data_IF_969596844940
#
_entry.id   IF_969596844940
#
_cell.length_a   1.000
_cell.length_b   1.000
_cell.length_c   1.000
_cell.angle_alpha   90.00
_cell.angle_beta   90.00
_cell.angle_gamma   90.00
#
_symmetry.space_group_name_H-M   'P 1'
#
loop_
_entity.id
_entity.type
_entity.pdbx_description
1 polymer ?
#
# COMPACT_ATOMS: atom_id res chain seq x y z
N UNK A 1 -29.54 -29.45 22.88
CA UNK A 1 -30.58 -28.82 21.97
C UNK A 1 -31.88 -28.06 22.03
N UNK A 2 -32.24 -27.47 21.47
CA UNK A 2 -32.03 -26.38 20.27
C UNK A 2 -31.84 -25.23 20.33
N UNK A 3 -30.57 -24.69 20.44
CA UNK A 3 -30.54 -23.53 19.84
C UNK A 3 -28.94 -23.38 19.02
N UNK A 4 -28.77 -24.50 18.24
CA UNK A 4 -27.49 -24.56 17.07
C UNK A 4 -28.15 -23.77 16.27
N UNK A 5 -27.37 -22.64 15.65
CA UNK A 5 -27.16 -22.30 13.91
C UNK A 5 -28.39 -21.08 13.95
N UNK A 6 -27.70 -19.88 13.82
CA UNK A 6 -27.73 -18.80 12.92
C UNK A 6 -27.03 -17.57 13.31
N UNK A 7 -26.06 -18.02 13.68
CA UNK A 7 -24.85 -16.47 13.14
C UNK A 7 -23.31 -17.16 12.94
N UNK A 8 -23.58 -18.74 12.05
CA UNK A 8 -22.28 -19.00 11.55
C UNK A 8 -22.58 -19.94 10.51
N UNK A 9 -23.09 -19.23 9.63
CA UNK A 9 -23.47 -18.91 7.61
C UNK A 9 -23.39 -17.83 7.10
N UNK A 10 -22.10 -17.25 7.72
CA UNK A 10 -21.61 -16.43 6.63
C UNK A 10 -20.13 -16.66 6.54
N UNK A 11 -19.84 -18.04 6.66
CA UNK A 11 -18.25 -18.52 6.54
C UNK A 11 -18.24 -19.81 5.52
N UNK A 12 -18.85 -18.76 4.26
CA UNK A 12 -18.48 -19.97 3.30
C UNK A 12 -18.38 -19.67 1.85
N UNK A 13 -18.82 -18.66 1.60
CA UNK A 13 -19.16 -18.00 0.35
C UNK A 13 -18.80 -16.91 -0.51
N UNK A 14 -17.50 -16.17 0.13
CA UNK A 14 -16.50 -15.21 -0.63
C UNK A 14 -15.52 -15.36 -0.32
N UNK A 15 -14.39 -16.08 -1.19
CA UNK A 15 -12.36 -16.33 -1.04
C UNK A 15 -13.07 -14.84 -1.50
N UNK A 16 -12.43 -13.91 0.72
CA UNK A 16 -12.30 -13.10 1.00
C UNK A 16 -10.76 -12.32 0.30
N UNK A 17 -11.39 -12.28 -0.98
CA UNK A 17 -10.10 -11.71 -1.95
C UNK A 17 -9.76 -10.22 -2.22
N UNK A 18 -8.70 -9.61 -1.85
CA UNK A 18 -8.10 -7.86 -1.99
C UNK A 18 -7.48 -8.26 -3.06
N UNK A 19 -8.20 -7.52 -4.15
CA UNK A 19 -7.32 -7.10 -5.43
C UNK A 19 -7.35 -5.04 -5.32
N UNK A 20 -5.84 -4.79 -4.59
CA UNK A 20 -5.64 -3.47 -4.09
C UNK A 20 -4.41 -2.80 -5.39
N UNK A 21 -4.47 -1.54 -5.78
CA UNK A 21 -3.46 -1.04 -6.30
C UNK A 21 -2.46 -0.30 -5.82
N UNK A 22 -1.45 -0.65 -5.27
CA UNK A 22 -0.62 0.75 -4.51
C UNK A 22 -0.12 1.75 -5.12
N UNK A 23 -0.19 3.12 -5.28
CA UNK A 23 0.92 3.85 -5.82
C UNK A 23 2.09 4.08 -4.99
N UNK A 24 3.24 4.43 -5.85
CA UNK A 24 4.77 4.18 -4.70
C UNK A 24 5.26 5.69 -5.73
N UNK A 25 5.41 6.54 -4.87
CA UNK A 25 5.43 7.89 -4.90
C UNK A 25 6.53 8.52 -4.46
N UNK A 26 7.62 9.47 -4.71
CA UNK A 26 8.32 10.63 -3.94
C UNK A 26 7.18 11.74 -4.36
N UNK A 27 6.62 12.81 -3.12
CA UNK A 27 5.68 13.81 -3.17
C UNK A 27 6.69 14.68 -2.28
N UNK A 28 5.72 15.91 -2.52
CA UNK A 28 5.75 17.28 -1.72
C UNK A 28 5.12 17.14 -0.17
N UNK A 29 4.97 17.70 0.70
CA UNK A 29 4.12 17.39 2.32
C UNK A 29 4.79 19.32 2.49
N UNK A 30 3.76 19.80 3.36
CA UNK A 30 3.92 21.02 4.08
C UNK A 30 3.94 20.70 5.91
N UNK A 31 3.90 19.08 6.46
CA UNK A 31 4.21 18.88 7.30
C UNK A 31 5.35 19.18 8.03
N UNK A 32 5.38 19.54 8.95
CA UNK A 32 6.86 19.42 9.83
C UNK A 32 7.15 18.28 10.77
N UNK A 33 7.75 17.47 10.19
CA UNK A 33 8.15 16.53 11.55
C UNK A 33 10.24 17.66 11.64
N UNK A 34 9.55 17.93 13.35
CA UNK A 34 10.81 18.46 13.67
C UNK A 34 11.79 19.09 12.97
N UNK A 35 11.55 20.46 12.21
CA UNK A 35 12.47 21.59 12.18
C UNK A 35 12.51 22.65 12.97
N UNK A 36 13.61 23.36 13.20
CA UNK A 36 13.35 24.64 14.08
C UNK A 36 13.04 25.73 13.41
N UNK A 37 12.56 26.93 14.08
CA UNK A 37 11.71 27.63 13.45
C UNK A 37 13.25 28.77 12.82
N UNK A 38 12.98 28.73 11.66
CA UNK A 38 14.04 29.63 10.41
C UNK A 38 14.74 28.84 9.68
N UNK A 39 14.77 27.25 9.20
CA UNK A 39 14.83 26.75 8.51
C UNK A 39 14.11 27.03 7.41
N UNK A 40 14.42 27.03 5.94
CA UNK A 40 13.43 27.23 4.91
C UNK A 40 14.14 25.53 4.20
N UNK A 41 12.78 24.95 3.70
CA UNK A 41 12.95 23.52 4.02
C UNK A 41 13.74 23.83 1.99
N UNK A 42 14.35 22.31 1.64
CA UNK A 42 15.11 22.38 0.28
C UNK A 42 14.27 21.86 -0.47
N UNK A 43 12.63 21.28 -0.58
CA UNK A 43 12.26 20.52 -1.46
C UNK A 43 11.35 21.93 -2.31
N UNK A 44 10.64 21.42 -3.63
CA UNK A 44 10.44 22.25 -4.92
C UNK A 44 9.53 23.36 -3.96
N UNK A 45 9.66 24.30 -4.60
CA UNK A 45 8.72 25.69 -3.88
C UNK A 45 8.91 26.33 -2.42
N UNK A 46 10.10 25.70 -1.42
CA UNK A 46 9.79 25.77 -0.22
C UNK A 46 9.21 24.68 0.58
N UNK A 47 9.04 23.56 -0.63
CA UNK A 47 7.91 22.11 0.45
C UNK A 47 9.10 21.41 1.17
N UNK A 48 8.27 20.27 1.31
CA UNK A 48 9.57 19.06 2.12
C UNK A 48 9.44 17.83 0.94
N UNK A 49 10.93 17.11 0.82
CA UNK A 49 10.12 15.98 0.08
C UNK A 49 9.41 14.74 0.85
N UNK A 50 8.71 14.17 0.89
CA UNK A 50 8.22 12.90 1.76
C UNK A 50 8.01 11.48 0.21
N UNK A 51 7.79 10.43 0.66
CA UNK A 51 7.42 9.38 0.01
C UNK A 51 5.96 9.09 0.43
N UNK A 52 4.82 8.39 -0.59
CA UNK A 52 4.00 8.26 0.29
C UNK A 52 2.90 6.89 -0.62
N UNK A 53 2.25 6.14 -0.27
CA UNK A 53 1.62 5.31 -0.72
C UNK A 53 0.07 5.57 -0.86
N UNK A 54 -0.69 5.68 -2.23
CA UNK A 54 -1.64 6.18 -2.50
C UNK A 54 -2.27 7.30 -1.81
N UNK A 55 -1.20 8.48 -2.16
CA UNK A 55 -0.98 9.78 -1.96
C UNK A 55 -1.24 9.47 0.15
N UNK A 56 -1.04 9.08 0.67
CA UNK A 56 -0.61 8.96 2.03
C UNK A 56 0.71 8.68 2.90
N UNK A 57 1.54 9.81 3.11
CA UNK A 57 2.79 9.28 3.60
C UNK A 57 2.71 9.04 4.88
N UNK A 58 2.86 7.94 5.29
CA UNK A 58 3.14 7.67 6.56
C UNK A 58 3.82 8.45 7.68
N UNK A 59 3.13 8.36 8.70
CA UNK A 59 3.37 9.08 10.15
C UNK A 59 4.04 8.18 11.27
N UNK A 60 5.46 7.89 11.84
CA UNK A 60 5.56 7.32 12.29
C UNK A 60 5.15 7.86 13.93
N UNK A 61 4.73 6.98 14.67
CA UNK A 61 4.20 7.22 16.03
C UNK A 61 5.13 7.16 16.91
N UNK A 62 4.93 7.58 18.08
CA UNK A 62 5.78 7.05 19.67
C UNK A 62 5.23 5.64 20.56
N UNK A 63 3.92 5.05 19.75
CA UNK A 63 3.08 4.31 20.46
C UNK A 63 3.33 3.33 19.52
N UNK A 64 3.36 1.90 19.97
CA UNK A 64 3.56 0.21 19.06
C UNK A 64 2.16 0.96 19.18
N UNK A 65 1.82 0.48 17.25
CA UNK A 65 0.50 0.12 16.95
C UNK A 65 0.23 -1.25 17.54
N UNK A 66 1.26 -2.40 17.50
CA UNK A 66 0.63 -3.50 18.02
C UNK A 66 0.54 -3.55 19.30
N UNK A 67 1.00 -3.50 19.81
CA UNK A 67 0.69 -2.84 21.71
C UNK A 67 -1.17 -1.96 21.56
N UNK A 68 -0.99 -1.19 20.88
CA UNK A 68 -2.61 -0.38 20.85
C UNK A 68 -3.85 -0.94 20.41
N UNK A 69 -3.52 -1.96 19.26
CA UNK A 69 -4.08 -3.20 18.49
C UNK A 69 -4.73 -3.80 19.50
N UNK A 70 -3.76 -4.76 20.50
CA UNK A 70 -4.03 -5.69 21.32
C UNK A 70 -4.38 -5.18 22.95
N UNK A 71 -4.05 -4.16 22.90
CA UNK A 71 -5.37 -3.65 24.74
C UNK A 71 -5.86 -3.00 23.88
N UNK A 72 -6.46 -2.85 23.31
CA UNK A 72 -7.85 -1.80 22.53
C UNK A 72 -7.63 -0.46 22.89
N UNK A 73 -6.63 -0.35 22.23
CA UNK A 73 -5.73 1.85 22.96
C UNK A 73 -5.72 2.25 21.62
N UNK A 74 -6.16 1.71 19.92
CA UNK A 74 -6.14 2.23 18.92
C UNK A 74 -6.94 3.51 18.53
N UNK A 75 -7.49 4.18 19.51
CA UNK A 75 -8.57 5.20 19.21
C UNK A 75 -7.53 6.20 19.49
N UNK A 76 -7.11 6.99 18.36
CA UNK A 76 -6.46 7.82 18.08
C UNK A 76 -4.72 7.34 17.96
N UNK A 77 -4.41 6.50 18.21
CA UNK A 77 -3.11 5.85 17.30
C UNK A 77 -3.37 6.08 15.66
N UNK A 78 -4.03 5.58 15.20
CA UNK A 78 -4.15 4.63 13.92
C UNK A 78 -5.56 4.91 13.06
N UNK A 79 -5.67 5.09 11.96
CA UNK A 79 -6.90 4.88 11.28
C UNK A 79 -6.58 3.67 10.54
N UNK A 80 -7.98 3.14 10.66
CA UNK A 80 -7.82 1.44 10.14
C UNK A 80 -8.94 2.00 8.74
N UNK A 81 -8.45 3.13 7.99
CA UNK A 81 -9.21 3.00 6.30
C UNK A 81 -8.18 3.96 5.62
N UNK A 82 -6.98 2.84 5.33
CA UNK A 82 -6.06 2.99 4.10
C UNK A 82 -7.29 2.84 3.00
N UNK A 83 -6.47 3.47 2.05
CA UNK A 83 -7.15 3.76 0.36
C UNK A 83 -6.80 2.55 -0.12
N UNK A 84 -7.20 1.41 -0.75
CA UNK A 84 -6.71 0.19 -1.09
C UNK A 84 -6.73 0.62 -2.80
N UNK A 85 -7.05 1.98 -3.17
CA UNK A 85 -6.59 2.04 -4.67
C UNK A 85 -6.26 3.18 -4.25
N UNK A 86 -5.59 4.08 -5.48
CA UNK A 86 -5.59 5.32 -5.72
C UNK A 86 -6.92 6.47 -5.69
N UNK A 87 -7.03 7.29 -5.09
CA UNK A 87 -8.01 8.03 -4.98
C UNK A 87 -8.30 9.01 -6.56
N UNK A 88 -7.20 8.97 -7.02
CA UNK A 88 -6.95 10.19 -8.06
C UNK A 88 -6.15 9.35 -9.34
N UNK A 89 -6.80 8.91 -10.33
CA UNK A 89 -6.34 8.29 -11.63
C UNK A 89 -5.91 9.06 -12.53
N UNK A 90 -4.64 8.92 -12.84
CA UNK A 90 -3.64 9.72 -13.69
C UNK A 90 -2.88 8.65 -14.46
N UNK A 91 -2.19 9.59 -15.66
CA UNK A 91 -0.97 8.53 -16.15
C UNK A 91 -0.06 8.04 -15.22
N UNK A 92 0.09 7.08 -14.78
CA UNK A 92 0.98 7.07 -14.01
C UNK A 92 2.37 7.13 -14.07
N UNK A 93 2.72 6.49 -15.43
CA UNK A 93 4.36 6.58 -15.83
C UNK A 93 4.33 7.74 -17.12
N UNK A 94 3.01 8.82 -17.01
CA UNK A 94 3.28 9.30 -18.28
C UNK A 94 4.38 11.57 -17.60
N UNK A 95 2.93 12.02 -17.74
CA UNK A 95 3.43 13.44 -17.43
C UNK A 95 2.75 13.32 -16.09
N UNK A 96 3.62 13.65 -14.82
CA UNK A 96 3.45 13.91 -13.88
C UNK A 96 2.17 15.01 -13.29
N UNK A 97 1.12 14.83 -12.37
CA UNK A 97 0.32 16.08 -12.40
C UNK A 97 0.93 17.33 -11.30
N UNK A 98 1.14 18.35 -11.76
CA UNK A 98 1.01 19.80 -11.31
C UNK A 98 1.43 19.53 -9.62
N UNK A 99 0.56 19.23 -8.87
CA UNK A 99 0.31 19.40 -7.88
C UNK A 99 0.64 17.76 -6.99
N UNK A 100 1.99 17.82 -6.51
CA UNK A 100 2.55 16.64 -5.87
C UNK A 100 2.26 16.62 -4.91
N UNK A 101 1.58 17.46 -3.97
CA UNK A 101 1.20 17.55 -2.60
C UNK A 101 0.84 16.23 -1.98
N UNK A 102 1.18 15.30 -0.94
CA UNK A 102 0.18 14.54 0.14
C UNK A 102 -0.23 14.74 1.70
N UNK A 103 -1.12 13.98 1.76
CA UNK A 103 -1.42 13.73 2.86
C UNK A 103 -0.62 12.86 3.78
N UNK A 104 -0.71 13.24 5.01
CA UNK A 104 -0.43 12.45 6.22
C UNK A 104 -0.96 11.93 7.00
N UNK A 105 -0.66 10.85 7.46
CA UNK A 105 -1.12 10.13 8.37
C UNK A 105 -0.80 8.62 8.69
N UNK A 106 -1.14 8.11 10.26
CA UNK A 106 -0.88 6.26 9.98
C UNK A 106 -1.89 5.93 10.45
N UNK A 107 -2.51 6.03 8.82
CA UNK A 107 -3.22 4.35 8.44
C UNK A 107 -2.57 3.12 8.20
N UNK A 108 -3.96 2.56 8.38
CA UNK A 108 -3.60 0.47 8.35
C UNK A 108 -4.43 0.12 7.42
N UNK A 109 -4.67 -0.63 6.82
CA UNK A 109 -5.33 -1.70 6.35
C UNK A 109 -5.63 -3.07 6.86
N UNK A 110 -6.91 -2.90 7.60
CA UNK A 110 -7.41 -4.39 8.39
C UNK A 110 -7.51 -5.47 7.66
N UNK A 111 -7.07 -6.42 7.12
CA UNK A 111 -7.43 -7.72 6.74
C UNK A 111 -8.12 -8.64 7.25
N UNK A 112 -9.30 -9.65 7.42
CA UNK A 112 -9.63 -11.28 7.78
C UNK A 112 -8.32 -11.77 7.92
N UNK A 113 -7.99 -12.57 8.90
CA UNK A 113 -7.63 -13.66 8.63
C UNK A 113 -8.07 -14.42 7.40
N UNK A 114 -6.71 -15.18 6.59
CA UNK A 114 -6.82 -16.03 5.33
C UNK A 114 -7.64 -15.63 4.22
N UNK A 115 -7.53 -14.17 4.60
CA UNK A 115 -7.37 -13.37 3.32
C UNK A 115 -6.60 -13.75 2.01
N UNK A 116 -6.90 -14.05 1.18
CA UNK A 116 -6.12 -14.34 0.05
C UNK A 116 -5.95 -12.50 -0.97
N UNK A 117 -4.54 -12.13 -0.93
CA UNK A 117 -4.30 -10.93 -1.26
C UNK A 117 -3.64 -10.82 -2.56
N UNK A 118 -4.04 -10.29 -3.64
CA UNK A 118 -3.41 -9.74 -4.75
C UNK A 118 -3.14 -8.27 -4.43
N UNK A 119 -1.85 -7.34 -4.93
CA UNK A 119 -1.27 -6.44 -4.45
C UNK A 119 -0.58 -6.40 -5.56
N UNK A 120 -1.28 -5.12 -6.43
CA UNK A 120 -0.62 -4.92 -7.67
C UNK A 120 0.48 -3.40 -7.32
N UNK A 121 1.95 -3.36 -7.36
CA UNK A 121 2.36 -1.66 -7.14
C UNK A 121 2.62 -1.41 -8.38
N UNK A 122 2.53 -0.26 -8.44
CA UNK A 122 2.83 0.76 -9.78
C UNK A 122 3.67 1.85 -8.99
N UNK A 123 4.59 1.78 -9.97
CA UNK A 123 5.60 2.84 -9.66
C UNK A 123 4.73 4.79 -10.52
N UNK A 124 5.55 5.48 -10.12
CA UNK A 124 5.24 7.05 -10.67
C UNK A 124 5.82 7.51 -11.43
N UNK A 125 5.90 8.58 -12.43
CA UNK A 125 6.63 9.87 -12.52
C UNK A 125 6.65 10.73 -11.84
N UNK A 126 6.30 10.27 -10.17
CA UNK A 126 6.84 11.87 -9.55
C UNK A 126 7.83 12.02 -9.09
N UNK A 127 8.41 13.28 -8.95
CA UNK A 127 9.88 13.87 -9.08
C UNK A 127 10.46 12.70 -9.49
N UNK A 128 10.40 11.73 -10.46
CA UNK A 128 11.64 11.31 -11.02
C UNK A 128 11.35 9.81 -11.60
N UNK A 129 12.86 9.12 -11.97
CA UNK A 129 12.73 7.79 -12.13
C UNK A 129 12.93 6.86 -11.39
N UNK A 130 12.73 6.20 -10.21
CA UNK A 130 13.53 5.37 -9.28
C UNK A 130 12.67 4.09 -9.52
N UNK A 131 13.47 3.01 -8.62
CA UNK A 131 12.98 1.91 -8.20
C UNK A 131 13.47 1.50 -6.96
N UNK A 132 11.56 0.78 -6.42
CA UNK A 132 11.71 0.78 -5.16
C UNK A 132 11.50 -0.24 -4.48
N UNK A 133 12.58 -0.77 -3.74
CA UNK A 133 12.51 -1.87 -3.30
C UNK A 133 11.41 -2.17 -2.23
N UNK A 134 10.34 -2.91 -1.95
CA UNK A 134 9.62 -3.32 -0.80
C UNK A 134 9.38 -4.69 -0.61
N UNK A 135 9.47 -4.50 0.89
CA UNK A 135 9.59 -5.52 2.10
C UNK A 135 8.24 -5.42 2.82
N UNK A 136 7.95 -6.45 2.41
CA UNK A 136 6.29 -6.94 3.58
C UNK A 136 6.99 -8.03 4.71
N UNK A 137 6.62 -7.04 5.72
CA UNK A 137 6.65 -8.45 7.35
C UNK A 137 5.95 -9.20 7.15
N UNK A 138 6.14 -10.50 8.20
CA UNK A 138 5.36 -11.70 8.75
C UNK A 138 5.62 -12.13 7.63
N UNK A 139 5.23 -12.21 6.25
CA UNK A 139 4.87 -12.86 4.47
C UNK A 139 6.02 -12.85 3.75
N UNK A 140 5.77 -13.94 3.03
CA UNK A 140 6.32 -14.30 1.72
C UNK A 140 5.23 -14.07 0.86
N UNK A 141 5.79 -13.51 -0.42
CA UNK A 141 4.67 -13.92 -1.23
C UNK A 141 5.06 -14.24 -2.60
N UNK A 142 4.07 -14.32 -3.54
CA UNK A 142 3.91 -14.82 -4.75
C UNK A 142 3.91 -13.79 -5.62
N UNK A 143 4.99 -13.17 -6.52
CA UNK A 143 5.42 -12.52 -7.66
C UNK A 143 4.68 -13.53 -8.96
N UNK A 144 3.51 -13.15 -9.47
CA UNK A 144 2.72 -13.46 -10.28
C UNK A 144 2.55 -12.34 -11.68
N UNK A 145 2.94 -11.33 -11.46
CA UNK A 145 3.49 -10.60 -12.88
C UNK A 145 4.18 -9.34 -12.44
N UNK A 146 4.57 -8.84 -13.77
CA UNK A 146 5.09 -7.63 -13.59
C UNK A 146 5.18 -6.67 -15.52
N UNK A 147 5.20 -5.48 -15.38
CA UNK A 147 5.11 -5.22 -16.69
C UNK A 147 5.22 -3.42 -16.89
N UNK A 148 5.63 -2.66 -17.73
CA UNK A 148 5.76 -1.62 -18.27
C UNK A 148 4.53 -1.06 -18.42
N UNK A 149 4.82 0.45 -17.96
CA UNK A 149 3.43 1.90 -18.20
C UNK A 149 2.55 1.36 -16.75
N UNK A 150 1.27 1.88 -17.32
CA UNK A 150 0.26 1.45 -15.92
C UNK A 150 -0.34 0.52 -16.44
N UNK A 151 -0.67 -0.58 -15.07
CA UNK A 151 -1.33 -1.79 -15.00
C UNK A 151 -2.73 -1.52 -15.72
N UNK A 152 -2.97 -2.11 -16.39
CA UNK A 152 -4.15 -2.75 -17.16
C UNK A 152 -4.93 -3.85 -16.75
N UNK A 153 -6.35 -3.66 -15.54
CA UNK A 153 -6.43 -4.58 -14.78
C UNK A 153 -7.68 -5.63 -15.49
N UNK A 154 -7.65 -5.21 -17.38
CA UNK A 154 -8.62 -5.87 -18.25
C UNK A 154 -7.72 -6.88 -19.16
N UNK A 155 -6.12 -6.53 -19.16
CA UNK A 155 -5.35 -7.20 -20.06
C UNK A 155 -3.95 -8.02 -19.26
N UNK A 156 -3.59 -7.16 -18.18
CA UNK A 156 -2.07 -7.70 -17.51
C UNK A 156 -2.30 -9.15 -17.14
N UNK A 157 -3.59 -9.19 -16.12
CA UNK A 157 -3.87 -10.54 -15.15
C UNK A 157 -3.62 -11.94 -16.20
N UNK A 158 -4.09 -11.77 -17.69
CA UNK A 158 -3.85 -12.74 -18.34
C UNK A 158 -2.65 -13.36 -18.79
N UNK A 159 -1.18 -11.97 -18.44
CA UNK A 159 -0.05 -12.50 -18.44
C UNK A 159 0.17 -13.16 -17.34
N UNK A 160 -0.28 -13.18 -15.71
CA UNK A 160 0.22 -13.55 -14.70
C UNK A 160 0.80 -14.93 -14.92
N UNK A 161 1.88 -15.54 -14.13
CA UNK A 161 2.66 -16.95 -14.00
C UNK A 161 1.95 -17.25 -12.51
N UNK A 162 1.00 -18.45 -12.85
CA UNK A 162 0.18 -18.53 -11.56
C UNK A 162 0.32 -20.30 -11.56
N UNK A 163 1.14 -21.19 -12.57
CA UNK A 163 1.93 -22.20 -12.67
C UNK A 163 2.81 -22.25 -11.62
N UNK A 164 3.71 -21.10 -11.36
CA UNK A 164 5.36 -21.63 -11.13
C UNK A 164 5.63 -19.93 -10.58
N UNK A 165 4.80 -19.38 -10.43
CA UNK A 165 5.65 -17.91 -9.30
C UNK A 165 6.74 -18.17 -8.49
N UNK A 166 7.51 -17.56 -8.36
CA UNK A 166 8.63 -16.85 -7.48
C UNK A 166 8.41 -16.66 -6.31
N UNK A 167 8.34 -17.59 -5.54
CA UNK A 167 8.33 -16.75 -3.86
C UNK A 167 9.49 -16.11 -3.12
N UNK A 168 9.32 -14.67 -2.63
CA UNK A 168 10.00 -13.65 -1.95
C UNK A 168 9.43 -13.16 -0.73
N UNK A 169 9.83 -11.84 0.04
CA UNK A 169 9.49 -11.10 0.78
C UNK A 169 10.17 -9.85 0.49
N UNK A 170 10.66 -9.66 -0.28
CA UNK A 170 11.24 -8.47 -1.44
C UNK A 170 10.99 -8.28 -2.42
N UNK A 171 10.62 -7.08 -2.97
CA UNK A 171 10.43 -6.68 -4.49
C UNK A 171 10.90 -5.68 -5.15
N UNK A 172 11.49 -5.27 -6.21
CA UNK A 172 11.84 -3.96 -6.66
C UNK A 172 10.42 -4.07 -7.59
N UNK A 173 9.91 -2.47 -7.40
CA UNK A 173 9.07 -2.09 -8.26
C UNK A 173 9.95 -1.00 -9.00
N UNK A 174 10.60 -1.59 -10.37
CA UNK A 174 11.31 -0.68 -11.60
C UNK A 174 10.81 0.55 -11.78
N UNK A 175 11.38 1.74 -11.97
CA UNK A 175 10.80 2.92 -12.62
C UNK A 175 10.32 2.58 -13.75
N UNK A 176 8.60 3.45 -13.98
CA UNK A 176 7.73 3.39 -14.76
C UNK A 176 7.18 2.08 -14.85
N UNK A 177 7.11 1.09 -14.17
CA UNK A 177 6.95 -0.26 -14.34
C UNK A 177 5.53 -0.88 -13.11
N UNK A 178 4.88 -1.49 -13.14
CA UNK A 178 3.95 -2.55 -12.17
C UNK A 178 4.96 -3.61 -12.16
N UNK A 179 4.09 -4.21 -10.61
CA UNK A 179 4.42 -5.66 -10.77
C UNK A 179 3.11 -6.06 -9.06
N UNK A 180 2.99 -7.09 -9.57
CA UNK A 180 1.39 -7.89 -9.06
C UNK A 180 2.26 -8.94 -8.31
N UNK A 181 1.71 -9.26 -7.01
CA UNK A 181 2.28 -10.11 -6.00
C UNK A 181 0.78 -10.75 -5.41
N UNK A 182 1.08 -11.80 -4.94
CA UNK A 182 -0.13 -12.26 -4.35
C UNK A 182 0.37 -13.36 -2.98
N UNK A 183 -0.19 -13.27 -1.86
CA UNK A 183 -0.10 -13.83 -0.60
C UNK A 183 -1.32 -14.29 0.23
N UNK A 184 -1.41 -15.11 1.31
CA UNK A 184 -2.57 -15.01 2.01
C UNK A 184 -1.84 -14.26 3.49
N UNK A 185 -2.98 -13.53 3.80
CA UNK A 185 -2.96 -12.97 4.99
C UNK A 185 -3.57 -13.80 6.50
N UNK A 186 -2.22 -14.76 6.93
CA UNK A 186 -2.53 -15.84 7.15
C UNK A 186 -1.57 -15.88 8.67
N UNK A 187 -1.03 -14.91 8.93
CA UNK A 187 -0.17 -14.41 9.91
C UNK A 187 -0.87 -13.48 10.81
N UNK A 188 -1.29 -13.61 11.98
CA UNK A 188 -2.45 -12.73 12.73
C UNK A 188 -1.62 -11.72 13.85
N UNK A 189 -1.28 -11.08 13.40
CA UNK A 189 -0.06 -9.98 13.85
C UNK A 189 -0.44 -8.20 13.58
#
# INVERSE_FOLDING_TARGET
>A
MPLFSCLLDLMSLVKAHLTTLLLLEYSNTNHQHRIRLNQTCQGPNGTKFAASINNVSFVQLTNALLQSHIFGQSKGVYSPNFPVNPLNWFNYTGNPPNNTMVNNGTKVLVLPFNTSVELIMQDTSILGVESHPLYLHGFNFFVVGQGFGNFDSNKDPAKFNLIDPVERNTIDVPSGRWVAIRFLADNPD
#
